data_IF_542476623862
#
_entry.id   IF_542476623862
#
_cell.length_a   1.000
_cell.length_b   1.000
_cell.length_c   1.000
_cell.angle_alpha   90.00
_cell.angle_beta   90.00
_cell.angle_gamma   90.00
#
_symmetry.space_group_name_H-M   'P 1'
#
loop_
_entity.id
_entity.type
_entity.pdbx_description
1 polymer ?
#
# COMPACT_ATOMS: atom_id res chain seq x y z
N UNK A 1 5.14 -1.50 -0.95
CA UNK A 1 4.16 -1.05 -0.83
C UNK A 1 3.19 -1.15 -1.90
N UNK A 2 3.38 -0.20 -3.16
CA UNK A 2 2.95 -0.18 -4.43
C UNK A 2 2.40 -1.12 -4.84
N UNK A 3 3.42 -1.92 -5.49
CA UNK A 3 2.74 -2.85 -6.21
C UNK A 3 1.98 -4.11 -5.31
N UNK A 4 1.80 -3.91 -4.20
CA UNK A 4 1.11 -4.92 -3.34
C UNK A 4 -0.54 -4.07 -3.43
N UNK A 5 -0.69 -2.70 -3.57
CA UNK A 5 -1.77 -1.74 -3.98
C UNK A 5 -2.35 -2.07 -5.74
N UNK A 6 -1.31 -2.89 -6.37
CA UNK A 6 -1.71 -2.84 -7.56
C UNK A 6 -2.36 -4.22 -7.97
N UNK A 7 -1.42 -5.24 -7.05
CA UNK A 7 -2.02 -6.58 -7.32
C UNK A 7 -3.29 -6.61 -6.56
N UNK A 8 -4.08 -6.34 -5.81
CA UNK A 8 -5.04 -5.93 -4.99
C UNK A 8 -6.22 -5.38 -5.51
N UNK A 9 -5.70 -4.06 -6.61
CA UNK A 9 -6.93 -3.41 -7.31
C UNK A 9 -7.18 -4.55 -8.56
N UNK A 10 -6.24 -5.07 -9.10
CA UNK A 10 -5.90 -6.04 -10.06
C UNK A 10 -6.56 -6.88 -10.00
N UNK A 11 -6.84 -8.07 -9.06
CA UNK A 11 -7.59 -8.60 -8.04
C UNK A 11 -9.07 -8.53 -8.30
N UNK A 12 -9.48 -6.89 -7.85
CA UNK A 12 -10.90 -6.45 -8.22
C UNK A 12 -11.39 -5.84 -9.72
N UNK A 13 -10.31 -5.88 -10.78
CA UNK A 13 -10.42 -5.45 -11.96
C UNK A 13 -10.50 -3.67 -12.26
N UNK A 14 -9.34 -3.48 -10.96
CA UNK A 14 -9.49 -1.57 -11.11
C UNK A 14 -7.82 -1.66 -11.45
N UNK A 15 -8.18 -0.63 -12.45
CA UNK A 15 -6.83 -0.20 -13.06
C UNK A 15 -7.07 1.36 -12.99
N UNK A 16 -5.65 1.76 -13.12
CA UNK A 16 -4.95 3.45 -13.34
C UNK A 16 -3.80 3.52 -13.59
N UNK A 17 -3.27 4.03 -14.42
CA UNK A 17 -1.81 4.65 -15.10
C UNK A 17 -1.23 5.71 -14.16
N UNK A 18 -1.59 6.25 -13.24
CA UNK A 18 -1.14 7.07 -11.87
C UNK A 18 -0.91 6.88 -11.03
N UNK A 19 0.50 7.07 -10.35
CA UNK A 19 0.61 6.10 -8.61
C UNK A 19 -0.54 7.09 -7.59
N UNK A 20 -0.96 7.95 -7.29
CA UNK A 20 -1.51 8.77 -6.67
C UNK A 20 -3.37 8.64 -7.19
N UNK A 21 -3.53 8.35 -8.23
CA UNK A 21 -4.73 7.45 -8.52
C UNK A 21 -4.70 6.25 -8.16
N UNK A 22 -3.68 5.21 -7.85
CA UNK A 22 -3.90 3.84 -6.81
C UNK A 22 -3.60 3.99 -5.55
N UNK A 23 -3.58 5.07 -4.83
CA UNK A 23 -3.64 5.35 -3.45
C UNK A 23 -4.70 5.33 -3.37
N UNK A 24 -5.40 6.46 -4.58
CA UNK A 24 -6.58 7.06 -4.17
C UNK A 24 -8.21 6.11 -4.15
N UNK A 25 -8.04 5.22 -4.88
CA UNK A 25 -8.60 3.94 -5.41
C UNK A 25 -8.19 3.17 -4.09
N UNK A 26 -7.12 2.98 -4.13
CA UNK A 26 -7.03 1.98 -2.46
C UNK A 26 -7.54 2.11 -1.02
N UNK A 27 -7.69 4.02 -0.79
CA UNK A 27 -7.95 4.60 0.32
C UNK A 27 -9.64 4.35 -0.25
N UNK A 28 -10.28 4.61 -1.08
CA UNK A 28 -11.92 4.60 -1.21
C UNK A 28 -12.39 3.40 -1.39
N UNK A 29 -11.89 2.21 -1.88
CA UNK A 29 -12.37 0.78 -2.12
C UNK A 29 -12.03 -0.28 -1.06
N UNK A 30 -10.41 0.16 -0.48
CA UNK A 30 -10.61 -0.87 0.96
C UNK A 30 -10.10 -0.45 2.29
N UNK A 31 -9.96 1.29 2.42
CA UNK A 31 -9.71 1.70 3.46
C UNK A 31 -11.39 2.06 4.38
N UNK A 32 -11.91 2.99 3.31
CA UNK A 32 -13.44 3.63 3.77
C UNK A 32 -15.03 2.37 3.89
N UNK A 33 -14.25 1.60 3.15
CA UNK A 33 -15.35 0.50 3.35
C UNK A 33 -14.96 -1.17 4.50
N UNK A 34 -13.54 -0.36 5.12
CA UNK A 34 -12.99 -1.34 6.37
C UNK A 34 -11.99 -2.62 5.94
N UNK A 35 -11.85 -2.55 4.87
CA UNK A 35 -11.31 -3.95 4.44
C UNK A 35 -9.70 -3.60 5.19
N UNK A 36 -9.33 -2.66 5.67
CA UNK A 36 -8.08 -2.27 6.07
C UNK A 36 -7.99 -1.77 7.30
N UNK A 37 -7.51 -1.12 7.98
CA UNK A 37 -7.51 0.02 9.01
C UNK A 37 -6.78 1.21 8.39
N UNK A 38 -7.71 2.42 8.96
CA UNK A 38 -7.31 3.93 8.18
C UNK A 38 -5.51 3.31 8.57
N UNK A 39 -4.81 3.38 8.82
CA UNK A 39 -3.43 3.26 9.06
C UNK A 39 -3.15 2.58 7.97
N UNK A 40 -3.24 2.05 6.86
CA UNK A 40 -2.86 1.95 6.18
C UNK A 40 -2.91 2.65 5.15
N UNK A 41 -3.64 3.70 4.71
CA UNK A 41 -3.61 4.45 4.17
C UNK A 41 -2.64 5.50 4.56
N UNK A 42 -2.46 6.06 5.92
CA UNK A 42 -1.51 6.97 6.73
C UNK A 42 0.12 6.49 6.14
N UNK A 43 0.14 5.12 6.59
CA UNK A 43 1.54 4.28 6.02
C UNK A 43 1.70 4.79 4.69
N UNK A 44 0.78 3.84 3.61
CA UNK A 44 1.20 4.52 2.05
C UNK A 44 1.44 5.74 1.50
N UNK A 45 0.40 6.67 2.39
CA UNK A 45 0.72 7.91 1.73
C UNK A 45 1.73 8.48 2.01
N UNK A 46 2.66 8.52 3.58
CA UNK A 46 3.84 8.82 4.15
C UNK A 46 4.98 8.20 3.43
N UNK A 47 4.82 6.91 3.05
CA UNK A 47 5.81 5.94 2.41
C UNK A 47 6.11 6.65 0.81
N UNK A 48 5.20 7.32 0.43
CA UNK A 48 5.19 8.01 -1.18
C UNK A 48 5.76 9.60 -1.01
N UNK A 49 5.30 10.16 0.32
CA UNK A 49 6.13 11.17 0.53
C UNK A 49 7.25 11.24 1.08
N UNK A 50 8.09 10.40 1.80
CA UNK A 50 9.04 9.86 1.98
C UNK A 50 10.13 9.72 0.54
N UNK A 51 9.28 8.84 0.09
CA UNK A 51 10.34 8.19 -1.12
C UNK A 51 10.36 9.44 -2.39
N UNK A 52 9.51 10.42 -2.93
CA UNK A 52 9.60 11.29 -3.40
C UNK A 52 10.11 12.44 -3.02
N UNK A 53 10.43 12.95 -1.63
CA UNK A 53 11.35 13.43 -0.70
C UNK A 53 12.97 12.78 -1.32
N UNK A 54 13.42 11.59 -0.59
CA UNK A 54 14.45 11.28 -1.01
C UNK A 54 14.62 10.94 -2.50
N UNK A 55 13.51 10.43 -3.57
CA UNK A 55 14.53 10.24 -4.91
C UNK A 55 14.21 12.14 -5.75
N UNK A 56 13.79 12.87 -5.32
CA UNK A 56 13.63 13.87 -5.95
C UNK A 56 13.97 15.57 -5.55
N UNK A 57 14.08 15.44 -3.83
CA UNK A 57 14.81 16.43 -3.20
C UNK A 57 16.41 16.41 -3.34
N UNK A 58 17.08 17.75 -3.44
CA UNK A 58 18.07 17.75 -3.49
C UNK A 58 18.43 18.15 -1.69
N UNK A 59 19.42 16.82 -1.10
CA UNK A 59 19.76 17.85 0.76
C UNK A 59 18.85 16.91 1.46
N UNK A 60 17.75 16.11 0.60
CA UNK A 60 16.68 15.50 1.59
C UNK A 60 17.90 14.18 2.80
N UNK A 61 17.51 14.19 3.90
CA UNK A 61 18.31 13.37 4.72
C UNK A 61 16.71 12.87 5.11
N UNK A 62 16.70 11.18 5.32
CA UNK A 62 15.96 10.81 5.68
C UNK A 62 16.21 9.87 6.81
N UNK A 63 15.87 9.82 8.08
CA UNK A 63 16.32 9.58 9.21
C UNK A 63 16.31 7.94 9.40
N UNK A 64 17.88 7.45 9.90
CA UNK A 64 17.78 5.73 10.51
C UNK A 64 16.21 5.63 11.05
N UNK A 65 15.32 6.05 11.84
CA UNK A 65 14.50 5.81 12.63
C UNK A 65 13.61 6.33 11.50
N UNK A 66 12.89 6.89 10.72
CA UNK A 66 12.30 7.13 9.85
C UNK A 66 11.86 5.93 8.83
N UNK A 67 13.37 5.84 8.00
CA UNK A 67 13.44 4.52 7.75
C UNK A 67 13.61 2.97 8.19
N UNK A 68 13.99 3.07 9.70
CA UNK A 68 13.41 1.66 10.04
C UNK A 68 11.56 1.55 10.41
N UNK A 69 11.09 2.50 10.84
CA UNK A 69 9.76 2.34 10.61
C UNK A 69 8.87 2.37 9.46
N UNK A 70 9.35 2.83 8.54
CA UNK A 70 8.80 2.64 6.99
C UNK A 70 8.79 1.28 6.60
N UNK A 71 10.02 0.68 7.06
CA UNK A 71 10.15 -0.74 6.86
C UNK A 71 9.02 -1.72 7.23
N UNK A 72 9.29 -1.30 8.73
CA UNK A 72 8.46 -2.22 9.52
C UNK A 72 7.03 -2.11 8.99
N UNK A 73 6.42 -0.94 8.81
CA UNK A 73 4.88 -0.40 8.18
C UNK A 73 5.27 -1.13 7.00
N UNK A 74 5.98 -0.86 5.92
CA UNK A 74 5.51 -1.72 5.03
C UNK A 74 5.76 -3.70 4.77
N UNK A 75 6.26 -4.00 5.55
CA UNK A 75 6.59 -5.55 5.92
C UNK A 75 5.20 -5.91 6.53
N UNK A 76 4.37 -5.19 7.40
CA UNK A 76 3.15 -5.18 8.08
C UNK A 76 2.06 -5.08 6.76
N UNK A 77 1.90 -4.06 5.59
CA UNK A 77 1.37 -3.63 4.87
C UNK A 77 1.11 -4.91 4.06
N UNK A 78 2.59 -5.36 3.11
CA UNK A 78 2.69 -5.90 1.95
C UNK A 78 2.09 -7.59 2.50
N UNK A 79 2.16 -8.24 4.24
CA UNK A 79 1.61 -9.36 4.62
C UNK A 79 0.52 -9.38 4.88
N UNK A 80 -0.68 -8.46 5.25
CA UNK A 80 -1.59 -8.15 4.96
C UNK A 80 -2.33 -8.34 3.98
N UNK A 81 -1.99 -7.13 2.73
CA UNK A 81 -2.54 -7.34 1.32
C UNK A 81 -2.44 -9.17 0.91
N UNK A 82 -1.32 -9.72 1.24
CA UNK A 82 -0.88 -11.26 0.78
C UNK A 82 -2.17 -12.00 1.43
N UNK A 83 -2.26 -12.05 2.51
CA UNK A 83 -3.25 -12.47 3.72
C UNK A 83 -5.06 -12.42 3.01
N UNK A 84 -5.15 -11.16 2.63
CA UNK A 84 -6.49 -10.97 1.92
C UNK A 84 -6.35 -11.28 0.48
N UNK A 85 -5.45 -11.21 -0.02
CA UNK A 85 -5.08 -11.67 -1.91
C UNK A 85 -5.30 -13.18 -1.71
N UNK A 86 -4.73 -14.06 -0.70
CA UNK A 86 -5.08 -15.64 -0.68
C UNK A 86 -6.67 -16.01 -0.19
N UNK A 87 -7.47 -15.02 0.70
CA UNK A 87 -8.45 -15.58 0.97
C UNK A 87 -9.90 -15.09 -0.23
N UNK A 88 -8.82 -14.32 -1.12
CA UNK A 88 -9.79 -14.11 -2.29
C UNK A 88 -9.85 -15.39 -3.68
N UNK A 89 -8.20 -15.67 -3.31
CA UNK A 89 -7.43 -16.62 -4.74
C UNK A 89 -7.08 -17.56 -4.00
N UNK A 90 -7.08 -18.18 -3.08
CA UNK A 90 -6.49 -19.29 -2.65
C UNK A 90 -7.51 -20.50 -2.65
N UNK A 91 -6.80 -21.26 -2.55
CA UNK A 91 -7.90 -22.98 -2.56
C UNK A 91 -9.25 -23.10 -2.01
N UNK A 92 -9.16 -22.80 -0.90
CA UNK A 92 -10.75 -22.30 0.04
C UNK A 92 -11.39 -21.79 -0.58
N UNK A 93 -11.36 -20.78 -1.35
CA UNK A 93 -12.33 -19.71 -2.27
C UNK A 93 -12.50 -19.99 -3.76
N UNK A 94 -12.74 -21.67 -4.39
CA UNK A 94 -12.79 -22.12 -5.47
C UNK A 94 -13.85 -23.56 -5.14
N UNK A 95 -14.38 -23.31 -4.19
CA UNK A 95 -15.79 -23.83 -3.60
C UNK A 95 -17.49 -23.25 -4.01
#
# INVERSE_FOLDING_TARGET
MFYAILAFLAARKEETSKHSGAIALFDREFVKSGVFPKEFSRWRHNAFDLRQQSDYTPLACIGKDDAAEIQQQAETFISKIGVELEKMFGPAAAG
#
